data_IF_269701231059
#
_entry.id   IF_269701231059
#
_cell.length_a   1.000
_cell.length_b   1.000
_cell.length_c   1.000
_cell.angle_alpha   90.00
_cell.angle_beta   90.00
_cell.angle_gamma   90.00
#
_symmetry.space_group_name_H-M   'P 1'
#
loop_
_entity.id
_entity.type
_entity.pdbx_description
1 polymer ?
#
# COMPACT_ATOMS: atom_id res chain seq x y z
N UNK A 1 -20.61 -3.63 16.63
CA UNK A 1 -20.26 -4.26 15.11
C UNK A 1 -19.36 -3.66 14.58
N UNK A 2 -18.03 -4.50 14.12
CA UNK A 2 -17.00 -3.69 13.43
C UNK A 2 -17.74 -3.58 11.83
N UNK A 3 -17.65 -2.35 11.22
CA UNK A 3 -18.00 -2.12 9.73
C UNK A 3 -17.12 -2.78 9.05
N UNK A 4 -18.18 -2.96 7.84
CA UNK A 4 -17.75 -4.47 7.15
C UNK A 4 -16.98 -3.29 5.67
N UNK A 5 -15.86 -3.19 5.26
CA UNK A 5 -14.71 -2.71 4.96
C UNK A 5 -15.37 -3.25 3.02
N UNK A 6 -15.66 -2.18 2.21
CA UNK A 6 -15.67 -2.51 0.96
C UNK A 6 -15.38 -1.51 0.15
N UNK A 7 -14.52 -0.95 0.81
CA UNK A 7 -13.54 0.32 -0.09
C UNK A 7 -12.14 0.05 -0.06
N UNK A 8 -11.50 0.17 -1.14
CA UNK A 8 -9.65 0.22 -1.07
C UNK A 8 -9.24 1.71 -1.73
N UNK A 9 -8.18 1.75 -1.92
CA UNK A 9 -7.37 3.03 -2.21
C UNK A 9 -6.21 2.64 -2.55
N UNK A 10 -5.93 2.40 -4.02
CA UNK A 10 -4.64 1.63 -4.19
C UNK A 10 -3.75 3.67 -4.81
N UNK A 11 -2.16 3.56 -4.33
CA UNK A 11 -1.57 4.63 -4.73
C UNK A 11 -0.50 4.05 -6.08
N UNK A 12 -0.85 4.79 -6.91
CA UNK A 12 -0.41 4.50 -8.23
C UNK A 12 0.12 5.76 -8.98
N UNK A 13 0.79 6.49 -8.31
CA UNK A 13 1.06 7.98 -8.82
C UNK A 13 2.45 7.80 -9.27
N UNK A 14 3.66 7.08 -8.61
CA UNK A 14 5.10 7.16 -9.02
C UNK A 14 5.64 6.70 -10.16
N UNK A 15 6.48 7.65 -10.63
CA UNK A 15 7.18 7.22 -11.39
C UNK A 15 8.13 6.37 -11.95
N UNK A 16 8.40 5.36 -11.05
CA UNK A 16 9.43 4.07 -11.22
C UNK A 16 10.77 4.09 -11.67
N UNK A 17 11.35 5.44 -11.35
CA UNK A 17 12.38 6.20 -12.29
C UNK A 17 13.42 5.04 -11.48
N UNK A 18 14.21 4.17 -10.94
CA UNK A 18 14.67 3.28 -10.54
C UNK A 18 14.19 1.94 -11.24
N UNK A 19 13.60 1.45 -12.20
CA UNK A 19 13.23 0.64 -13.17
C UNK A 19 13.56 1.07 -14.28
N UNK A 20 14.48 2.73 -14.66
CA UNK A 20 15.13 3.22 -16.08
C UNK A 20 14.26 2.98 -17.02
N UNK A 21 14.78 2.73 -18.44
CA UNK A 21 13.94 2.64 -19.33
C UNK A 21 12.58 1.41 -18.98
N UNK A 22 12.03 0.87 -18.47
CA UNK A 22 11.23 -0.06 -17.91
C UNK A 22 10.14 1.02 -17.66
N UNK A 23 10.83 1.66 -16.24
CA UNK A 23 9.61 2.75 -15.58
C UNK A 23 9.05 4.03 -16.80
N UNK A 24 10.22 4.40 -17.60
CA UNK A 24 9.58 5.32 -18.39
C UNK A 24 8.46 5.04 -19.65
N UNK A 25 8.47 3.42 -20.01
CA UNK A 25 7.38 3.21 -20.77
C UNK A 25 6.14 2.94 -19.84
N UNK A 26 6.32 1.78 -18.93
CA UNK A 26 5.66 1.38 -17.79
C UNK A 26 5.21 1.58 -16.80
N UNK A 27 4.16 1.92 -16.40
CA UNK A 27 3.93 2.34 -15.19
C UNK A 27 4.31 0.78 -13.78
N UNK A 28 4.87 1.03 -12.46
CA UNK A 28 4.95 -0.04 -12.03
C UNK A 28 4.34 -1.22 -11.54
N UNK A 29 2.98 -0.34 -11.77
CA UNK A 29 1.55 -1.19 -11.49
C UNK A 29 1.21 -2.25 -12.40
N UNK A 30 1.74 -2.03 -13.46
CA UNK A 30 1.32 -2.87 -14.95
C UNK A 30 2.84 -3.65 -15.50
N UNK A 31 3.81 -3.70 -14.79
CA UNK A 31 4.87 -5.00 -14.76
C UNK A 31 4.10 -5.99 -14.57
N UNK A 32 4.38 -7.35 -15.88
CA UNK A 32 3.89 -8.67 -16.07
C UNK A 32 4.61 -9.28 -15.12
N UNK A 33 3.90 -9.93 -14.31
CA UNK A 33 3.97 -11.55 -13.75
C UNK A 33 2.53 -12.28 -14.67
N UNK A 34 3.98 -13.31 -15.07
CA UNK A 34 2.84 -14.62 -15.90
C UNK A 34 2.20 -14.05 -16.73
N UNK A 35 2.21 -12.96 -17.54
CA UNK A 35 1.10 -12.15 -18.59
C UNK A 35 0.41 -11.26 -18.05
N UNK A 36 0.33 -11.32 -16.87
CA UNK A 36 -0.77 -10.44 -16.00
C UNK A 36 0.00 -9.16 -15.27
N UNK A 37 -0.53 -7.79 -15.52
CA UNK A 37 -0.24 -6.83 -14.89
C UNK A 37 -0.26 -6.83 -13.60
N UNK A 38 0.99 -6.70 -12.42
CA UNK A 38 0.82 -6.86 -11.20
C UNK A 38 -0.81 -6.38 -10.21
N UNK A 39 -0.79 -4.97 -10.67
CA UNK A 39 -1.96 -4.21 -10.73
C UNK A 39 -3.52 -5.44 -10.51
N UNK A 40 -3.50 -5.67 -11.32
CA UNK A 40 -4.81 -6.96 -11.66
C UNK A 40 -4.87 -8.17 -10.48
N UNK A 41 -3.76 -8.64 -10.43
CA UNK A 41 -3.20 -9.65 -8.99
C UNK A 41 -4.00 -8.69 -7.29
N UNK A 42 -3.66 -7.77 -7.75
CA UNK A 42 -4.18 -6.58 -6.46
C UNK A 42 -6.22 -6.49 -6.41
N UNK A 43 -6.24 -6.05 -7.57
CA UNK A 43 -7.17 -5.91 -8.13
C UNK A 43 -8.18 -7.22 -7.75
N UNK A 44 -7.75 -8.41 -8.38
CA UNK A 44 -8.76 -10.20 -8.17
C UNK A 44 -8.52 -9.72 -6.57
N UNK A 45 -7.49 -9.66 -5.88
CA UNK A 45 -7.51 -9.84 -4.53
C UNK A 45 -8.83 -9.22 -3.33
N UNK A 46 -8.10 -7.76 -3.79
CA UNK A 46 -9.56 -6.94 -2.93
C UNK A 46 -10.92 -7.39 -3.58
N UNK A 47 -11.40 -7.71 -4.80
CA UNK A 47 -12.55 -7.85 -4.94
C UNK A 47 -12.92 -9.16 -5.03
N UNK A 48 -12.32 -10.23 -4.81
CA UNK A 48 -12.45 -11.99 -4.07
C UNK A 48 -12.78 -11.63 -2.50
N UNK A 49 -12.14 -10.67 -1.79
CA UNK A 49 -12.60 -10.30 -0.37
C UNK A 49 -13.85 -9.64 -0.59
N UNK A 50 -14.25 -9.21 -0.77
CA UNK A 50 -15.79 -8.29 -0.99
C UNK A 50 -15.78 -6.59 -1.57
N UNK A 51 -14.30 -6.21 -1.59
CA UNK A 51 -14.15 -4.41 -1.67
C UNK A 51 -15.28 -4.78 -3.42
N UNK A 52 -15.97 -3.53 -2.87
CA UNK A 52 -16.71 -3.04 -4.41
C UNK A 52 -16.74 -2.14 -4.42
N UNK A 53 -15.95 -0.98 -4.19
CA UNK A 53 -15.51 0.35 -4.74
C UNK A 53 -13.56 0.39 -4.77
N UNK A 54 -13.16 0.69 -5.76
CA UNK A 54 -11.49 1.09 -4.88
C UNK A 54 -11.39 2.25 -6.25
N UNK A 55 -10.55 3.08 -5.30
CA UNK A 55 -9.71 4.52 -5.86
C UNK A 55 -8.19 4.33 -6.34
N UNK A 56 -8.24 4.21 -7.79
CA UNK A 56 -6.70 4.12 -8.32
C UNK A 56 -6.01 5.40 -8.12
N UNK A 57 -5.51 5.78 -7.73
CA UNK A 57 -4.74 7.40 -7.13
C UNK A 57 -3.84 7.11 -8.66
N UNK A 58 -3.63 8.14 -9.61
CA UNK A 58 -2.83 8.13 -10.53
C UNK A 58 -2.34 9.25 -10.95
N UNK A 59 -0.75 8.93 -11.74
CA UNK A 59 -0.11 10.33 -12.12
C UNK A 59 0.28 10.09 -13.37
N UNK A 60 1.91 9.09 -13.35
CA UNK A 60 2.70 8.83 -14.30
C UNK A 60 1.66 7.42 -14.97
N UNK A 61 1.92 7.81 -16.72
CA UNK A 61 1.26 7.08 -17.08
C UNK A 61 -0.53 6.73 -17.18
N UNK A 62 -1.09 7.63 -16.59
CA UNK A 62 -2.77 7.34 -15.86
C UNK A 62 -3.79 6.47 -16.91
N UNK A 63 -2.84 6.80 -18.08
CA UNK A 63 -3.76 5.95 -19.34
C UNK A 63 -4.14 4.40 -19.23
N UNK A 64 -2.88 3.61 -18.60
CA UNK A 64 -2.76 2.66 -18.20
C UNK A 64 -3.72 2.16 -17.26
N UNK A 65 -3.89 2.67 -15.92
CA UNK A 65 -5.32 2.54 -15.19
C UNK A 65 -6.30 2.78 -15.13
N UNK A 66 -6.60 3.99 -16.47
CA UNK A 66 -7.96 4.24 -17.14
C UNK A 66 -8.43 3.04 -18.02
N UNK A 67 -7.45 2.02 -18.47
CA UNK A 67 -8.21 1.66 -19.48
C UNK A 67 -8.72 0.24 -18.44
N UNK A 68 -8.08 0.17 -16.98
CA UNK A 68 -8.80 -1.11 -16.14
C UNK A 68 -10.02 -0.52 -15.94
N UNK A 69 -10.51 -0.05 -16.15
CA UNK A 69 -12.00 0.64 -15.87
C UNK A 69 -13.06 -0.39 -16.90
N UNK A 70 -12.90 -0.22 -18.12
CA UNK A 70 -13.63 -1.57 -18.94
C UNK A 70 -13.35 -2.93 -18.50
N UNK A 71 -12.64 -2.98 -17.58
CA UNK A 71 -12.66 -4.51 -17.19
C UNK A 71 -12.90 -4.73 -15.86
N UNK A 72 -12.82 -3.72 -14.98
CA UNK A 72 -13.19 -4.02 -13.22
C UNK A 72 -14.21 -2.48 -12.92
N UNK A 73 -15.43 -2.78 -13.14
CA UNK A 73 -16.64 -2.12 -13.19
C UNK A 73 -16.23 -1.01 -11.30
N UNK A 74 -15.57 -1.66 -10.64
CA UNK A 74 -15.24 -1.20 -9.27
C UNK A 74 -14.54 -0.27 -9.36
N UNK A 75 -13.78 0.22 -10.36
CA UNK A 75 -12.71 1.24 -10.35
C UNK A 75 -13.11 2.81 -10.66
N UNK A 76 -12.58 3.34 -9.73
CA UNK A 76 -12.44 4.81 -10.25
C UNK A 76 -11.33 5.27 -10.38
N UNK A 77 -11.18 6.26 -10.65
CA UNK A 77 -9.25 7.30 -10.92
C UNK A 77 -9.40 8.12 -10.57
N UNK A 78 -8.47 8.70 -9.85
CA UNK A 78 -8.31 10.25 -9.21
C UNK A 78 -6.75 10.53 -9.65
N UNK A 79 -6.64 11.37 -10.28
CA UNK A 79 -5.19 12.14 -11.05
C UNK A 79 -4.36 12.96 -9.70
N UNK A 80 -3.34 12.76 -9.67
CA UNK A 80 -2.36 13.77 -8.92
C UNK A 80 -1.57 14.26 -9.98
N UNK A 81 -2.04 15.59 -10.29
CA UNK A 81 -1.56 15.93 -11.62
C UNK A 81 -0.28 16.56 -11.06
N UNK A 82 0.37 16.52 -9.57
CA UNK A 82 1.70 16.81 -9.06
C UNK A 82 2.63 15.74 -8.79
N UNK A 83 2.36 14.83 -9.35
CA UNK A 83 2.84 13.14 -8.97
C UNK A 83 4.44 13.54 -9.29
N UNK A 84 4.97 13.80 -9.73
CA UNK A 84 6.43 14.05 -9.98
C UNK A 84 7.00 15.36 -8.98
N UNK A 85 6.32 15.74 -8.24
CA UNK A 85 6.98 16.95 -7.02
C UNK A 85 6.18 16.89 -5.74
N UNK A 86 5.58 16.01 -5.27
CA UNK A 86 4.49 15.27 -4.52
C UNK A 86 4.95 13.92 -3.82
N UNK A 87 4.74 13.78 -2.59
CA UNK A 87 4.94 12.43 -1.87
C UNK A 87 3.62 11.82 -1.84
N UNK A 88 3.81 10.82 -0.91
CA UNK A 88 2.36 9.20 -0.78
C UNK A 88 1.16 10.16 -0.30
N UNK A 89 1.08 11.46 0.75
CA UNK A 89 0.20 11.62 1.18
C UNK A 89 -0.43 12.46 0.53
N UNK A 90 0.08 13.05 -0.45
CA UNK A 90 -0.70 14.22 -1.47
C UNK A 90 -1.30 13.60 -2.59
N UNK A 91 -0.95 12.11 -2.99
CA UNK A 91 -1.73 11.35 -3.39
C UNK A 91 -3.09 10.59 -2.42
N UNK A 92 -2.42 10.25 -1.78
CA UNK A 92 -4.07 10.33 -0.52
C UNK A 92 -4.97 10.89 -0.71
N UNK A 93 -4.24 12.22 -0.63
CA UNK A 93 -5.53 13.26 -0.48
C UNK A 93 -6.16 13.67 -1.60
N UNK A 94 -5.81 13.15 -3.10
CA UNK A 94 -6.50 13.55 -4.04
C UNK A 94 -7.84 12.43 -4.28
N UNK A 95 -7.41 11.33 -3.11
CA UNK A 95 -8.85 10.19 -2.88
C UNK A 95 -9.69 10.91 -1.61
N UNK A 96 -9.87 12.47 -1.21
CA UNK A 96 -10.49 12.64 -0.40
C UNK A 96 -12.46 12.47 -0.98
N UNK A 97 -12.26 12.79 -1.95
CA UNK A 97 -13.97 12.95 -2.30
C UNK A 97 -14.84 11.14 -2.22
N UNK A 98 -13.50 10.52 -2.20
CA UNK A 98 -13.91 8.78 -2.38
C UNK A 98 -14.17 8.64 -1.38
N UNK A 99 -13.50 9.16 0.44
CA UNK A 99 -12.88 8.78 1.37
C UNK A 99 -14.25 8.87 2.59
N UNK A 100 -15.60 8.22 2.39
CA UNK A 100 -16.25 8.43 3.15
C UNK A 100 -17.11 7.70 4.39
N UNK A 101 -15.63 6.55 3.90
CA UNK A 101 -16.28 5.02 4.91
C UNK A 101 -14.65 4.45 5.36
N UNK A 102 -14.17 3.78 6.56
CA UNK A 102 -12.98 3.07 6.14
C UNK A 102 -12.75 2.06 5.03
N UNK A 103 -11.62 1.98 4.82
CA UNK A 103 -10.52 1.96 3.48
C UNK A 103 -9.91 0.57 3.79
N UNK A 104 -9.33 0.68 2.79
CA UNK A 104 -7.87 -0.52 2.46
C UNK A 104 -6.87 0.39 1.83
N UNK A 105 -5.59 0.42 2.14
CA UNK A 105 -4.81 1.46 1.56
C UNK A 105 -3.79 0.61 0.67
N UNK A 106 -3.40 0.50 -0.24
CA UNK A 106 -2.29 -0.41 -1.06
C UNK A 106 -1.49 0.51 -1.98
N UNK A 107 -0.32 0.25 -1.98
CA UNK A 107 0.63 0.45 -3.13
C UNK A 107 0.51 -0.21 -4.22
N UNK A 108 0.55 0.19 -5.60
CA UNK A 108 0.43 -0.70 -7.05
C UNK A 108 1.13 -1.70 -7.24
N UNK A 109 2.29 -1.29 -6.39
CA UNK A 109 4.06 -2.20 -6.87
C UNK A 109 4.02 -3.35 -6.13
N UNK A 110 2.74 -3.79 -5.38
CA UNK A 110 3.12 -5.03 -4.18
C UNK A 110 2.55 -6.53 -5.57
N UNK A 111 3.20 -7.29 -4.88
CA UNK A 111 3.00 -8.62 -5.13
C UNK A 111 2.83 -9.37 -4.16
N UNK A 112 1.85 -10.07 -3.26
CA UNK A 112 1.53 -10.40 -2.49
C UNK A 112 0.26 -11.66 -2.23
N UNK A 113 0.27 -12.95 -1.60
CA UNK A 113 -0.45 -14.05 -1.33
C UNK A 113 -1.68 -13.15 -0.75
N UNK A 114 -3.24 -13.27 -1.72
CA UNK A 114 -4.57 -12.48 -1.35
C UNK A 114 -4.92 -12.86 -0.02
N UNK A 115 -4.21 -14.14 0.93
CA UNK A 115 -4.62 -14.00 2.30
C UNK A 115 -3.92 -12.49 3.22
N UNK A 116 -3.28 -12.13 2.76
CA UNK A 116 -2.97 -10.28 3.44
C UNK A 116 -4.00 -9.63 3.32
N UNK A 117 -4.92 -9.44 2.33
CA UNK A 117 -6.24 -8.58 2.25
C UNK A 117 -7.57 -9.94 3.32
N UNK A 118 -7.45 -10.81 3.17
CA UNK A 118 -8.33 -11.58 4.22
C UNK A 118 -7.57 -11.18 5.40
N UNK A 119 -6.69 -11.33 6.01
CA UNK A 119 -5.76 -11.22 7.18
C UNK A 119 -6.41 -10.05 7.89
N UNK A 120 -5.89 -9.08 6.99
CA UNK A 120 -6.43 -7.39 7.65
C UNK A 120 -7.45 -7.01 7.32
N UNK A 121 -8.49 -7.38 6.71
CA UNK A 121 -10.58 -7.02 6.94
C UNK A 121 -10.91 -8.07 8.58
N UNK A 122 -9.59 -9.03 8.76
CA UNK A 122 -10.66 -10.06 10.03
C UNK A 122 -9.77 -9.48 10.76
N UNK A 123 -8.95 -8.31 11.43
CA UNK A 123 -8.20 -7.83 12.23
C UNK A 123 -9.90 -7.36 12.95
N UNK A 124 -9.75 -7.04 14.68
CA UNK A 124 -10.98 -6.12 14.90
C UNK A 124 -10.59 -4.88 15.35
N UNK A 125 -9.43 -4.62 14.89
CA UNK A 125 -8.76 -3.11 14.53
C UNK A 125 -9.55 -2.04 13.79
N UNK A 126 -9.47 -0.85 13.94
CA UNK A 126 -9.97 0.30 12.63
C UNK A 126 -8.75 0.37 12.03
N UNK A 127 -8.03 0.92 12.90
CA UNK A 127 -6.24 1.13 12.22
C UNK A 127 -5.35 0.20 12.55
N UNK A 128 -5.23 -0.61 11.19
CA UNK A 128 -3.94 -1.52 11.17
C UNK A 128 -3.14 -1.62 10.34
N UNK A 129 -1.68 -1.44 10.82
CA UNK A 129 -0.92 -2.04 9.34
C UNK A 129 -0.41 -3.35 9.16
N UNK A 130 -0.08 -4.22 7.83
CA UNK A 130 0.05 -5.49 7.62
C UNK A 130 1.71 -5.64 7.80
N UNK A 131 1.93 -6.39 8.52
CA UNK A 131 3.35 -6.39 8.55
C UNK A 131 3.60 -8.08 8.33
N UNK A 132 4.74 -8.37 7.94
CA UNK A 132 5.56 -9.76 7.78
C UNK A 132 7.14 -9.83 8.61
N UNK A 133 7.47 -11.42 8.62
CA UNK A 133 8.49 -11.37 9.49
C UNK A 133 9.91 -10.26 8.24
N UNK A 134 11.09 -11.58 9.11
CA UNK A 134 12.07 -10.38 8.39
C UNK A 134 12.72 -10.91 6.56
N UNK A 135 12.38 -9.91 5.99
CA UNK A 135 12.72 -10.52 4.47
C UNK A 135 14.33 -10.42 3.98
N UNK A 136 14.72 -9.34 4.21
CA UNK A 136 15.90 -9.17 3.95
C UNK A 136 16.15 -8.61 2.32
N UNK A 137 15.43 -7.31 2.19
CA UNK A 137 15.26 -7.57 0.59
C UNK A 137 15.97 -6.28 0.38
N UNK A 138 16.34 -5.14 1.10
CA UNK A 138 17.42 -4.35 1.01
C UNK A 138 16.68 -2.76 1.15
N UNK A 139 15.14 -2.85 1.13
CA UNK A 139 14.72 -1.83 1.41
C UNK A 139 13.65 -1.62 2.68
N UNK A 140 13.66 -2.51 3.22
CA UNK A 140 12.50 -3.14 5.11
C UNK A 140 12.21 -1.76 5.23
N UNK A 141 11.03 -1.55 5.62
CA UNK A 141 10.24 -0.58 6.43
C UNK A 141 9.89 -1.24 7.76
N UNK A 142 10.66 -0.73 8.62
CA UNK A 142 11.05 -1.56 10.14
C UNK A 142 9.82 -1.27 11.13
N UNK A 143 9.09 -1.58 11.89
CA UNK A 143 8.03 -0.85 12.90
C UNK A 143 8.30 -1.46 13.73
N UNK A 144 8.45 -0.85 14.81
CA UNK A 144 8.79 -1.06 16.36
C UNK A 144 7.51 -0.21 17.22
N UNK A 145 6.95 -1.48 18.09
CA UNK A 145 5.85 -1.13 18.85
C UNK A 145 5.60 -1.66 20.32
N UNK A 146 4.83 -0.86 20.76
CA UNK A 146 4.87 -0.53 22.84
C UNK A 146 3.09 -0.99 23.03
N UNK A 147 3.33 -2.41 23.91
CA UNK A 147 2.34 -2.69 24.39
C UNK A 147 1.22 -2.82 22.82
N UNK A 148 1.70 -4.13 21.77
CA UNK A 148 0.61 -4.09 20.58
C UNK A 148 -0.03 -3.15 20.31
N UNK A 149 0.81 -1.93 19.92
CA UNK A 149 0.41 -0.34 19.21
C UNK A 149 1.44 -0.29 18.42
N UNK A 150 1.69 0.16 17.44
CA UNK A 150 2.82 0.83 16.75
C UNK A 150 3.38 1.97 17.37
N UNK A 151 4.69 1.90 17.45
CA UNK A 151 5.26 3.51 17.93
C UNK A 151 6.42 3.94 17.30
N UNK A 152 6.75 3.52 16.12
CA UNK A 152 7.76 3.73 15.58
C UNK A 152 7.70 3.05 14.05
N UNK A 153 8.39 3.30 12.94
CA UNK A 153 8.22 3.40 11.69
C UNK A 153 9.59 3.92 10.92
N UNK A 154 10.42 3.07 10.63
CA UNK A 154 11.68 3.52 10.02
C UNK A 154 12.07 2.93 8.77
N UNK A 155 12.75 3.23 7.80
CA UNK A 155 14.02 2.60 6.82
C UNK A 155 15.37 2.16 7.80
N UNK A 156 15.55 2.92 8.37
CA UNK A 156 16.83 2.63 8.74
C UNK A 156 16.65 1.96 10.47
N UNK A 157 17.01 0.65 10.60
CA UNK A 157 16.80 -0.62 11.09
C UNK A 157 17.78 0.17 12.49
N UNK A 158 18.23 1.02 12.41
CA UNK A 158 19.31 1.53 13.98
C UNK A 158 18.05 2.46 14.56
N UNK A 159 17.23 2.74 14.00
CA UNK A 159 16.00 3.96 14.85
C UNK A 159 15.29 2.69 15.20
N UNK A 160 14.86 1.85 15.31
CA UNK A 160 14.07 1.11 15.63
C UNK A 160 15.11 -0.43 16.43
N UNK A 161 14.77 -0.48 17.63
CA UNK A 161 15.62 -0.98 18.76
C UNK A 161 15.07 -2.50 18.53
N UNK A 162 13.79 -2.55 18.78
CA UNK A 162 13.34 -3.98 19.13
C UNK A 162 11.63 -3.66 18.16
N UNK A 163 12.29 -4.41 16.61
CA UNK A 163 11.25 -4.23 15.30
C UNK A 163 10.31 -5.65 15.75
N UNK A 164 9.20 -5.09 15.35
CA UNK A 164 8.32 -6.48 15.34
C UNK A 164 8.00 -6.70 14.14
N UNK A 165 8.49 -6.45 12.75
CA UNK A 165 7.84 -6.90 11.74
C UNK A 165 8.38 -5.59 10.39
N UNK A 166 8.26 -5.58 9.49
CA UNK A 166 8.47 -5.22 8.32
C UNK A 166 6.90 -4.64 7.81
N UNK A 167 6.89 -3.65 7.71
CA UNK A 167 5.45 -2.80 6.96
C UNK A 167 5.89 -3.32 5.26
N UNK A 168 4.87 -3.79 5.06
CA UNK A 168 4.08 -4.26 3.41
C UNK A 168 3.77 -3.35 2.75
N UNK A 169 3.69 -1.90 2.61
CA UNK A 169 2.70 -1.20 2.05
C UNK A 169 1.09 -1.38 1.87
N UNK A 170 0.28 -2.65 2.84
CA UNK A 170 -0.99 -2.29 3.00
C UNK A 170 -1.58 -2.50 4.55
N UNK A 171 -2.46 -0.97 4.97
CA UNK A 171 -2.96 -1.06 5.88
C UNK A 171 -4.67 -0.89 5.83
N UNK A 172 -5.24 -0.94 7.16
CA UNK A 172 -6.42 -1.01 7.39
C UNK A 172 -6.38 0.44 7.88
N UNK A 173 -7.50 1.98 7.37
CA UNK A 173 -7.11 2.94 7.47
C UNK A 173 -8.70 3.23 7.94
N UNK A 174 -8.94 3.82 8.73
CA UNK A 174 -10.21 4.31 9.39
C UNK A 174 -10.36 5.50 8.67
N UNK A 175 -11.70 6.20 8.57
CA UNK A 175 -12.08 7.76 7.87
C UNK A 175 -11.24 8.88 9.07
N UNK A 176 -11.41 8.21 10.16
CA UNK A 176 -10.96 8.88 11.56
C UNK A 176 -9.73 9.24 11.18
N UNK A 177 -8.94 8.29 11.08
CA UNK A 177 -7.57 8.28 11.12
C UNK A 177 -7.25 9.09 9.95
N UNK A 178 -7.58 8.59 8.70
CA UNK A 178 -7.48 9.01 7.34
C UNK A 178 -7.54 11.00 7.27
N UNK A 179 -9.01 11.64 8.27
CA UNK A 179 -8.83 12.85 8.32
C UNK A 179 -7.90 13.25 9.10
N UNK A 180 -7.16 12.46 10.21
CA UNK A 180 -5.72 13.26 11.02
C UNK A 180 -4.53 13.15 10.20
N UNK A 181 -5.02 11.94 9.46
CA UNK A 181 -3.11 11.87 8.37
C UNK A 181 -3.38 13.31 7.32
N UNK A 182 -4.51 13.82 6.71
CA UNK A 182 -4.70 14.89 5.67
C UNK A 182 -4.08 16.20 7.04
N UNK A 183 -4.91 16.39 7.89
CA UNK A 183 -4.28 17.11 9.17
C UNK A 183 -3.04 17.57 9.35
N UNK A 184 -2.08 16.60 9.64
CA UNK A 184 -1.07 16.29 9.86
C UNK A 184 0.14 16.34 8.88
N UNK A 185 -0.30 16.17 7.59
CA UNK A 185 0.87 16.47 5.84
C UNK A 185 0.37 17.84 5.80
N UNK A 186 -0.32 18.42 6.25
CA UNK A 186 -1.24 20.22 5.97
C UNK A 186 0.12 20.46 6.78
N UNK A 187 0.54 20.63 8.08
CA UNK A 187 0.89 21.03 8.88
C UNK A 187 2.38 20.86 8.83
N UNK A 188 3.04 20.00 7.98
CA UNK A 188 4.16 20.27 7.36
C UNK A 188 5.34 20.98 6.93
N UNK A 189 6.46 21.33 7.15
CA UNK A 189 7.13 22.69 6.23
C UNK A 189 7.30 22.41 5.17
N UNK A 190 7.05 21.16 4.40
CA UNK A 190 7.04 21.12 3.20
C UNK A 190 6.03 19.94 2.55
N UNK A 191 4.16 20.19 3.01
CA UNK A 191 2.97 19.47 2.82
C UNK A 191 3.56 18.45 1.41
N UNK A 192 3.95 18.88 0.36
CA UNK A 192 4.32 17.97 -1.10
C UNK A 192 4.72 17.03 -1.10
N UNK A 193 6.21 16.70 -0.34
CA UNK A 193 6.71 15.90 0.10
C UNK A 193 6.52 14.98 1.42
N UNK A 194 5.67 15.32 1.91
CA UNK A 194 5.29 14.32 2.97
C UNK A 194 4.56 12.98 2.69
N UNK A 195 5.16 11.93 3.53
CA UNK A 195 4.52 10.73 3.14
C UNK A 195 4.17 10.06 4.26
N UNK A 196 3.07 9.14 3.80
CA UNK A 196 2.25 8.60 4.45
C UNK A 196 2.87 7.41 5.84
N UNK A 197 3.84 7.47 5.74
CA UNK A 197 4.27 6.36 6.84
C UNK A 197 4.96 7.33 7.73
N UNK A 198 5.62 8.47 7.38
CA UNK A 198 5.94 9.42 8.10
C UNK A 198 4.71 10.42 9.38
N UNK A 199 3.52 10.98 8.57
CA UNK A 199 2.32 10.79 8.94
C UNK A 199 1.65 9.81 10.30
N UNK A 200 1.72 8.57 9.70
CA UNK A 200 1.73 7.24 10.13
C UNK A 200 1.99 7.47 11.87
N UNK A 201 3.43 7.55 11.48
CA UNK A 201 4.55 7.89 12.75
C UNK A 201 4.40 8.80 13.89
N UNK A 202 3.83 10.43 13.21
CA UNK A 202 3.26 11.12 14.34
C UNK A 202 2.32 11.18 14.78
N UNK A 203 1.24 10.58 14.01
CA UNK A 203 0.23 10.15 14.67
C UNK A 203 0.07 9.03 15.68
N UNK A 204 0.71 8.35 15.54
CA UNK A 204 0.86 6.69 16.04
C UNK A 204 0.83 7.18 18.41
N UNK A 205 1.74 8.27 18.75
CA UNK A 205 1.55 8.64 20.45
C UNK A 205 -0.02 9.36 20.32
N UNK A 206 -0.70 9.87 19.47
CA UNK A 206 -2.19 10.27 19.74
C UNK A 206 -3.03 9.03 19.48
N UNK A 207 -2.98 8.21 18.76
CA UNK A 207 -4.27 7.28 18.05
C UNK A 207 -3.81 5.64 17.62
N UNK A 208 -4.75 5.18 18.39
CA UNK A 208 -4.26 3.94 18.67
C UNK A 208 -3.99 3.31 17.08
N UNK A 209 -2.70 3.05 16.91
CA UNK A 209 -2.64 2.16 15.66
C UNK A 209 -2.02 0.60 15.93
N UNK A 210 -2.35 0.09 15.51
CA UNK A 210 -2.66 -1.43 15.73
C UNK A 210 -1.72 -2.28 14.47
N UNK A 211 -1.06 -3.59 14.36
CA UNK A 211 -0.67 -4.21 13.18
C UNK A 211 -0.96 -5.83 13.34
N UNK A 212 -1.20 -5.90 12.59
CA UNK A 212 -1.13 -7.51 12.10
C UNK A 212 0.45 -7.89 11.64
N UNK A 213 1.05 -9.07 12.21
CA UNK A 213 1.84 -9.59 11.44
C UNK A 213 1.85 -10.94 11.24
N UNK A 214 2.05 -11.37 9.64
CA UNK A 214 1.62 -12.84 9.43
C UNK A 214 3.32 -13.15 8.90
N UNK A 215 3.69 -13.77 9.88
CA UNK A 215 4.90 -14.87 9.19
C UNK A 215 4.26 -15.78 8.35
N UNK A 216 5.64 -15.71 7.48
CA UNK A 216 5.81 -16.68 6.63
C UNK A 216 4.75 -16.24 5.33
N UNK A 217 4.13 -15.14 5.36
CA UNK A 217 3.68 -14.27 4.01
C UNK A 217 4.49 -14.06 2.72
N UNK A 218 3.82 -14.54 1.32
CA UNK A 218 4.68 -14.40 0.34
C UNK A 218 4.48 -12.90 -0.21
N UNK A 219 5.48 -12.32 -0.37
CA UNK A 219 5.04 -11.37 -0.65
C UNK A 219 6.47 -10.01 -1.13
N UNK A 220 6.15 -9.62 -1.79
CA UNK A 220 7.57 -8.35 -2.42
C UNK A 220 6.93 -7.05 -3.02
N UNK A 221 7.72 -6.11 -3.03
CA UNK A 221 7.33 -4.87 -3.48
C UNK A 221 8.52 -4.53 -4.83
N UNK A 222 8.52 -4.34 -6.03
CA UNK A 222 9.12 -3.77 -7.28
C UNK A 222 9.48 -2.11 -7.33
N UNK A 223 10.30 -2.20 -6.66
CA UNK A 223 10.51 -0.58 -7.22
C UNK A 223 12.50 -0.94 -8.14
N UNK A 224 12.88 -1.81 -8.14
CA UNK A 224 13.96 -2.16 -9.44
C UNK A 224 13.75 -3.43 -9.74
N UNK A 225 15.23 -3.67 -10.98
CA UNK A 225 15.23 -4.96 -11.19
C UNK A 225 15.78 -5.74 -10.33
N UNK A 226 15.85 -5.85 -9.28
CA UNK A 226 16.88 -6.86 -8.26
C UNK A 226 15.16 -7.38 -7.48
N UNK A 227 14.81 -6.41 -7.40
CA UNK A 227 13.07 -6.68 -6.68
C UNK A 227 12.47 -7.29 -7.66
N UNK A 228 12.27 -7.44 -9.06
CA UNK A 228 11.63 -7.36 -9.93
C UNK A 228 11.63 -9.37 -10.13
N UNK A 229 13.01 -9.71 -10.18
CA UNK A 229 13.57 -10.82 -9.91
C UNK A 229 13.28 -11.61 -8.25
N UNK A 230 13.05 -10.93 -7.55
CA UNK A 230 12.58 -11.24 -6.39
C UNK A 230 11.20 -11.84 -6.48
N UNK A 231 10.35 -10.73 -7.15
CA UNK A 231 9.06 -10.85 -6.90
C UNK A 231 8.16 -11.97 -7.86
N UNK A 232 9.03 -12.51 -9.23
CA UNK A 232 8.89 -13.52 -10.16
C UNK A 232 8.90 -14.91 -8.91
N UNK A 233 9.71 -15.18 -8.17
CA UNK A 233 9.90 -16.32 -7.47
C UNK A 233 9.25 -15.81 -6.55
N UNK A 234 8.38 -15.11 -5.63
CA UNK A 234 7.70 -14.88 -4.77
C UNK A 234 6.31 -15.14 -5.20
N UNK A 235 5.94 -14.77 -6.63
CA UNK A 235 4.85 -15.11 -7.44
C UNK A 235 4.81 -16.73 -7.98
N UNK A 236 5.63 -17.71 -8.39
CA UNK A 236 5.64 -18.85 -8.17
C UNK A 236 5.57 -19.12 -6.91
N UNK A 237 5.95 -19.01 -6.07
CA UNK A 237 5.48 -19.50 -4.22
C UNK A 237 4.12 -19.41 -4.58
N UNK A 238 3.74 -18.28 -4.34
CA UNK A 238 2.24 -17.98 -4.69
C UNK A 238 1.29 -18.66 -4.86
N UNK A 239 1.42 -19.04 -6.84
CA UNK A 239 1.03 -20.21 -7.60
C UNK A 239 0.82 -21.20 -7.23
N UNK A 240 2.19 -21.88 -6.68
CA UNK A 240 2.31 -23.04 -6.02
C UNK A 240 1.30 -23.55 -4.86
N UNK A 241 1.22 -22.65 -4.37
CA UNK A 241 -0.46 -22.60 -3.11
C UNK A 241 -1.47 -22.92 -3.74
N UNK A 242 -2.12 -22.62 -5.00
CA UNK A 242 -3.03 -22.46 -5.32
C UNK A 242 -3.28 -23.05 -6.54
N UNK A 243 -3.46 -24.37 -6.61
CA UNK A 243 -4.30 -25.42 -7.44
C UNK A 243 -4.72 -24.68 -8.50
#
# INVERSE_FOLDING_TARGET
>A
MSQVITKAVILAAGMGLRLKEMGEETPKGFIRLDGSPIIEHSLRALISCGIKEIMIVTGHKREYYESLKEIYPEIRTVENTKFADTGTMYSLGCAQDFVDADFILLESDLVFDPEAITGILNVPYSDCLLLSGTTNAGDEVYVGAVENRVAQISKDRNQIKDSVGEYIGIAKISKQLYGRLQQTASSDSNPKQSYDMDCLVRIASEHPLHFLRMDGLDWAEIDDLKQLERAQKVWEKIKAKRP
#
